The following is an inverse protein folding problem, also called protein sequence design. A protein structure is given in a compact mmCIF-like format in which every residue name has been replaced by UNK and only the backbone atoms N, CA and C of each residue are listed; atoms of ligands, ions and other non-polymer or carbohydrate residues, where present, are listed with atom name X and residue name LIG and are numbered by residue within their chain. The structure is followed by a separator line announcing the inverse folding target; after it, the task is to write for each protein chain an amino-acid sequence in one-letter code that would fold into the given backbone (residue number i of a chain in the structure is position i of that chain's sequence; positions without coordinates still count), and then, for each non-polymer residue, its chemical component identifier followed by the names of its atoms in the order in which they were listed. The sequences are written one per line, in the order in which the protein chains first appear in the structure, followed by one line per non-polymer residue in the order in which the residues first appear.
data_IF_692992922153
#
_entry.id   IF_692992922153
#
_cell.length_a   1.000
_cell.length_b   1.000
_cell.length_c   1.000
_cell.angle_alpha   90.00
_cell.angle_beta   90.00
_cell.angle_gamma   90.00
#
_symmetry.space_group_name_H-M   'P 1'
#
loop_
_entity.id
_entity.type
_entity.pdbx_description
1 polymer ?
#
# COMPACT_ATOMS: atom_id res chain seq x y z
N UNK A 1 -9.10 58.20 1.43
CA UNK A 1 -10.09 56.95 0.93
C UNK A 1 -9.45 55.16 0.87
N UNK A 2 -8.25 55.50 0.14
CA UNK A 2 -7.82 54.23 -0.81
C UNK A 2 -7.33 53.42 0.61
N UNK A 3 -7.06 53.60 1.67
CA UNK A 3 -6.51 53.06 3.29
C UNK A 3 -7.93 52.02 3.53
N UNK A 4 -8.72 52.36 3.51
CA UNK A 4 -10.11 52.27 4.12
C UNK A 4 -10.42 50.59 3.10
N UNK A 5 -10.65 50.67 1.79
CA UNK A 5 -11.07 49.45 0.77
C UNK A 5 -9.99 48.06 1.00
N UNK A 6 -8.81 48.44 1.33
CA UNK A 6 -7.74 47.37 2.09
C UNK A 6 -8.00 46.51 2.82
N UNK A 7 -8.78 47.30 3.58
CA UNK A 7 -9.14 46.66 5.38
C UNK A 7 -10.56 45.88 5.43
N UNK A 8 -11.12 46.11 4.27
CA UNK A 8 -12.50 45.34 4.00
C UNK A 8 -12.72 43.78 3.00
N UNK A 9 -11.59 43.97 2.17
CA UNK A 9 -11.29 42.77 1.08
C UNK A 9 -10.20 41.86 2.41
N UNK A 10 -9.73 41.78 2.99
CA UNK A 10 -8.87 40.80 4.03
C UNK A 10 -9.64 39.57 4.63
N UNK A 11 -10.97 39.69 5.22
CA UNK A 11 -11.66 38.84 5.70
C UNK A 11 -12.28 37.67 4.27
N UNK A 12 -12.24 38.09 3.08
CA UNK A 12 -13.20 37.73 2.18
C UNK A 12 -12.22 37.16 1.17
N UNK A 13 -10.75 37.65 1.63
CA UNK A 13 -9.97 36.52 1.18
C UNK A 13 -9.06 35.58 1.82
N UNK A 14 -9.34 35.85 3.32
CA UNK A 14 -9.13 34.71 4.50
C UNK A 14 -10.11 33.71 4.21
N UNK A 15 -11.58 34.02 3.74
CA UNK A 15 -12.92 33.03 4.03
C UNK A 15 -12.53 32.17 2.89
N UNK A 16 -12.45 32.77 1.66
CA UNK A 16 -11.76 32.14 0.15
C UNK A 16 -10.85 30.93 0.39
N UNK A 17 -9.89 31.30 1.33
CA UNK A 17 -8.55 30.66 1.49
C UNK A 17 -9.03 29.31 2.75
N UNK A 18 -9.61 29.59 3.58
CA UNK A 18 -10.09 28.64 4.15
C UNK A 18 -11.25 27.75 3.32
N UNK A 19 -12.16 27.95 2.77
CA UNK A 19 -13.27 26.81 2.13
C UNK A 19 -12.25 26.32 1.15
N UNK A 20 -10.77 26.94 0.22
CA UNK A 20 -10.34 25.47 -0.71
C UNK A 20 -9.69 24.89 0.61
N UNK A 21 -9.09 25.46 1.30
CA UNK A 21 -8.36 24.01 2.23
C UNK A 21 -9.20 23.05 3.15
N UNK A 22 -10.76 23.34 3.32
CA UNK A 22 -12.15 22.56 3.84
C UNK A 22 -12.15 21.51 2.53
N UNK A 23 -12.27 22.35 1.50
CA UNK A 23 -13.03 21.45 0.28
C UNK A 23 -11.34 20.35 0.12
N UNK A 24 -10.59 20.61 -0.17
CA UNK A 24 -9.37 19.93 -0.80
C UNK A 24 -9.34 19.26 0.69
N UNK A 25 -9.40 19.53 1.58
CA UNK A 25 -9.28 18.21 3.16
C UNK A 25 -10.67 17.80 2.87
N UNK A 26 -11.79 17.82 2.75
CA UNK A 26 -13.02 16.79 2.36
C UNK A 26 -12.60 16.12 1.27
N UNK A 27 -12.32 16.39 -0.24
CA UNK A 27 -12.13 15.95 -1.23
C UNK A 27 -10.92 14.80 -1.06
N UNK A 28 -9.78 14.88 -0.24
CA UNK A 28 -8.84 14.26 0.30
C UNK A 28 -9.61 12.86 1.38
N UNK A 29 -10.24 13.24 2.33
CA UNK A 29 -10.54 12.54 3.28
C UNK A 29 -11.86 11.48 2.02
N UNK A 30 -12.51 11.84 1.34
CA UNK A 30 -13.05 10.85 0.94
C UNK A 30 -12.46 10.09 -0.38
N UNK A 31 -11.27 10.63 -0.72
CA UNK A 31 -10.17 9.79 -1.46
C UNK A 31 -9.62 8.68 -0.54
N UNK A 32 -9.18 8.93 0.26
CA UNK A 32 -8.69 8.41 1.47
C UNK A 32 -9.89 7.07 1.65
N UNK A 33 -11.26 7.46 1.93
CA UNK A 33 -12.03 6.23 2.34
C UNK A 33 -11.92 5.14 1.23
N UNK A 34 -12.49 5.68 -0.09
CA UNK A 34 -12.23 4.68 -1.41
C UNK A 34 -10.88 4.02 -1.55
N UNK A 35 -10.14 4.73 -0.83
CA UNK A 35 -8.43 4.20 -0.87
C UNK A 35 -8.18 3.13 0.18
N UNK A 36 -8.66 3.15 1.04
CA UNK A 36 -8.71 2.29 2.32
C UNK A 36 -9.72 1.26 2.30
N UNK A 37 -10.85 1.37 1.76
CA UNK A 37 -11.64 0.00 1.45
C UNK A 37 -11.32 -0.79 -0.04
N UNK A 38 -10.53 -0.11 -0.57
CA UNK A 38 -9.47 -0.68 -1.48
C UNK A 38 -8.28 -1.62 -1.36
N UNK A 39 -7.92 -1.02 -0.27
CA UNK A 39 -6.56 -1.75 0.37
C UNK A 39 -6.66 -2.47 1.47
N UNK A 40 -7.72 -2.78 2.22
CA UNK A 40 -8.66 -3.52 3.02
C UNK A 40 -9.03 -4.74 2.53
N UNK A 41 -9.77 -4.33 0.92
CA UNK A 41 -10.22 -5.48 0.85
C UNK A 41 -8.72 -6.17 -0.02
N UNK A 42 -7.91 -5.94 -0.78
CA UNK A 42 -6.86 -6.14 -1.25
C UNK A 42 -5.64 -6.80 -0.04
N UNK A 43 -5.48 -6.19 1.14
CA UNK A 43 -4.61 -6.83 2.29
C UNK A 43 -2.85 -6.14 2.01
N UNK A 44 -3.29 -5.15 1.22
CA UNK A 44 -2.30 -4.06 0.92
C UNK A 44 -1.99 -2.47 1.90
N UNK A 45 -2.61 -2.25 2.57
CA UNK A 45 -2.55 -1.17 3.26
C UNK A 45 -3.65 0.09 2.07
N UNK A 46 -3.76 -0.20 0.70
CA UNK A 46 -4.32 1.26 -0.58
C UNK A 46 -3.68 1.79 -0.92
N UNK A 47 -2.10 1.32 -0.83
CA UNK A 47 -0.81 2.33 -1.19
C UNK A 47 -0.49 1.54 -3.03
N UNK A 48 -0.97 0.64 -3.35
CA UNK A 48 -0.48 0.38 -4.79
C UNK A 48 -2.03 1.47 -6.05
N UNK A 49 -2.79 1.79 -5.17
CA UNK A 49 -3.85 2.69 -5.97
C UNK A 49 -3.19 3.89 -5.63
N UNK A 50 -2.66 4.39 -4.24
CA UNK A 50 -2.86 6.02 -4.09
C UNK A 50 -1.66 6.87 -4.90
N UNK A 51 -0.17 5.65 -4.83
CA UNK A 51 0.67 6.48 -5.79
C UNK A 51 0.48 6.99 -6.65
N UNK A 52 0.10 6.46 -7.94
CA UNK A 52 -0.68 6.95 -9.17
C UNK A 52 -1.74 7.73 -8.91
N UNK A 53 -2.55 7.45 -8.40
CA UNK A 53 -3.59 8.78 -7.90
C UNK A 53 -3.40 9.82 -7.34
N UNK A 54 -1.80 10.42 -6.50
CA UNK A 54 -1.31 11.16 -6.04
C UNK A 54 -0.27 12.26 -7.26
N UNK A 55 0.31 11.29 -7.84
CA UNK A 55 0.89 11.91 -8.88
C UNK A 55 -0.15 12.22 -10.06
N UNK A 56 -1.22 11.73 -10.47
CA UNK A 56 -2.06 12.15 -11.28
C UNK A 56 -2.87 13.04 -10.81
N UNK A 57 -3.61 13.27 -9.50
CA UNK A 57 -4.74 14.26 -9.23
C UNK A 57 -3.17 15.96 -8.80
N UNK A 58 -2.37 15.63 -8.21
CA UNK A 58 -1.93 16.51 -6.97
C UNK A 58 -0.41 16.85 -7.76
N UNK A 59 -0.09 16.15 -9.00
CA UNK A 59 1.29 16.03 -10.03
C UNK A 59 2.61 15.79 -9.12
N UNK A 60 2.12 15.42 -8.43
CA UNK A 60 3.29 14.71 -7.08
C UNK A 60 4.20 14.18 -8.26
N UNK A 61 5.51 14.56 -7.90
CA UNK A 61 6.42 13.23 -8.59
C UNK A 61 6.88 12.31 -7.56
N UNK A 62 7.05 10.70 -8.31
CA UNK A 62 6.80 9.37 -7.79
C UNK A 62 7.26 9.46 -6.16
N UNK A 63 8.57 10.32 -5.75
CA UNK A 63 9.30 10.22 -4.00
C UNK A 63 7.81 10.67 -3.56
N UNK A 64 7.54 12.00 -3.68
CA UNK A 64 6.98 12.59 -3.13
C UNK A 64 5.35 11.84 -2.59
N UNK A 65 5.03 11.46 -4.09
CA UNK A 65 3.69 10.46 -4.09
C UNK A 65 3.72 9.21 -3.12
N UNK A 66 5.04 9.01 -2.99
CA UNK A 66 5.13 7.18 -2.05
C UNK A 66 5.08 7.85 -0.79
N UNK A 67 5.76 8.78 -0.43
CA UNK A 67 5.62 9.14 1.05
C UNK A 67 4.93 9.82 1.36
N UNK A 68 3.81 10.32 0.30
CA UNK A 68 2.50 10.75 0.98
C UNK A 68 1.74 10.27 1.28
N UNK A 69 1.57 8.76 0.06
CA UNK A 69 1.11 7.56 0.42
C UNK A 69 0.79 6.94 2.09
N UNK A 70 2.35 6.72 2.32
CA UNK A 70 2.96 5.94 3.52
C UNK A 70 2.26 6.67 4.79
N UNK A 71 1.77 8.02 4.91
CA UNK A 71 0.84 8.60 5.80
C UNK A 71 -0.35 7.72 6.05
N UNK A 72 -1.47 7.22 4.95
CA UNK A 72 -2.13 6.32 4.65
C UNK A 72 -1.85 4.95 5.00
N UNK A 73 -0.96 4.68 4.27
CA UNK A 73 -0.28 3.03 4.28
C UNK A 73 -0.37 2.48 5.85
N UNK A 74 0.52 3.07 6.62
CA UNK A 74 1.16 2.71 7.81
C UNK A 74 0.29 2.57 8.89
N UNK A 75 -1.18 3.28 9.36
CA UNK A 75 -2.28 3.23 9.83
C UNK A 75 -3.31 2.14 9.56
N UNK A 76 -3.28 2.17 8.05
CA UNK A 76 -4.26 1.26 7.30
C UNK A 76 -4.39 -0.52 7.73
N UNK A 77 -2.65 -0.32 7.19
CA UNK A 77 -1.85 -1.62 7.28
C UNK A 77 -2.03 -2.18 8.63
N UNK A 78 -1.62 -1.09 9.70
CA UNK A 78 -2.30 -1.54 11.03
C UNK A 78 -3.15 -2.45 11.75
N UNK A 79 -4.12 -1.21 11.01
CA UNK A 79 -5.67 -1.81 11.61
C UNK A 79 -6.39 -2.93 10.54
N UNK A 80 -5.78 -3.01 9.27
CA UNK A 80 -5.79 -4.31 8.54
C UNK A 80 -5.22 -5.59 9.27
N UNK A 81 -4.13 -5.59 9.89
CA UNK A 81 -3.53 -6.68 10.29
C UNK A 81 -4.38 -6.72 11.62
N UNK A 82 -4.88 -6.12 12.45
CA UNK A 82 -5.51 -6.25 13.65
C UNK A 82 -6.04 -6.73 13.38
N UNK A 83 -7.09 -6.51 12.62
CA UNK A 83 -8.81 -7.46 12.01
C UNK A 83 -8.53 -8.30 11.30
N UNK A 84 -7.00 -8.97 10.22
CA UNK A 84 -7.13 -10.30 9.96
C UNK A 84 -6.54 -11.05 11.07
N UNK A 85 -5.47 -10.30 12.36
CA UNK A 85 -5.30 -11.02 13.11
C UNK A 85 -6.35 -12.21 13.64
N UNK A 86 -7.15 -10.96 14.25
CA UNK A 86 -8.69 -11.22 15.37
C UNK A 86 -9.46 -12.57 14.62
N UNK A 87 -9.27 -12.29 13.29
CA UNK A 87 -10.07 -13.86 12.60
C UNK A 87 -8.97 -14.79 12.40
N UNK A 88 -7.88 -15.24 11.94
CA UNK A 88 -6.95 -16.11 12.09
C UNK A 88 -6.03 -15.66 12.63
N UNK A 89 -5.45 -15.94 14.05
CA UNK A 89 -4.12 -15.34 14.76
C UNK A 89 -2.94 -15.99 14.15
N UNK A 90 -2.06 -14.99 14.24
CA UNK A 90 -0.32 -15.62 13.71
C UNK A 90 -0.04 -15.48 14.92
N UNK A 91 1.32 -16.50 14.47
CA UNK A 91 2.31 -17.07 15.24
C UNK A 91 3.51 -15.74 15.70
N UNK A 92 3.23 -14.81 16.36
CA UNK A 92 4.22 -13.47 16.79
C UNK A 92 5.55 -13.87 16.63
N UNK A 93 5.98 -15.22 17.60
CA UNK A 93 6.96 -15.73 17.70
C UNK A 93 7.94 -16.06 15.65
N UNK A 94 7.17 -16.59 14.96
CA UNK A 94 7.95 -17.00 13.77
C UNK A 94 8.00 -15.74 12.92
N UNK A 95 6.71 -14.49 12.96
CA UNK A 95 7.03 -13.86 12.32
C UNK A 95 8.10 -12.89 12.89
N UNK A 96 8.20 -12.84 13.99
CA UNK A 96 9.62 -11.70 14.58
C UNK A 96 10.75 -11.61 13.86
N UNK A 97 11.21 -13.15 13.65
CA UNK A 97 12.48 -13.22 12.53
C UNK A 97 12.46 -12.66 11.46
N UNK A 98 10.97 -13.02 10.62
CA UNK A 98 10.76 -12.34 9.53
C UNK A 98 10.86 -11.26 9.74
N UNK A 99 10.32 -10.37 10.47
CA UNK A 99 9.73 -8.77 10.60
C UNK A 99 11.41 -7.79 10.90
N UNK A 100 12.50 -8.64 12.02
CA UNK A 100 13.65 -7.83 11.91
C UNK A 100 14.60 -7.91 10.82
N UNK A 101 14.30 -8.80 9.59
CA UNK A 101 15.31 -8.57 8.07
C UNK A 101 14.50 -7.88 7.37
N UNK A 102 13.31 -7.95 7.29
CA UNK A 102 12.49 -6.47 6.68
C UNK A 102 12.37 -5.40 6.90
N UNK A 103 12.40 -5.49 8.03
CA UNK A 103 12.69 -3.73 8.80
C UNK A 103 14.47 -3.35 8.47
N UNK A 104 15.21 -4.50 8.75
CA UNK A 104 16.75 -3.52 8.07
C UNK A 104 16.72 -3.69 6.34
N UNK A 105 15.60 -4.76 5.41
CA UNK A 105 15.98 -4.78 4.18
C UNK A 105 15.00 -3.09 4.13
N UNK A 106 13.90 -2.66 4.20
CA UNK A 106 13.32 -1.45 4.45
C UNK A 106 13.89 -0.63 4.50
N UNK A 107 14.69 -0.56 5.59
CA UNK A 107 15.56 0.84 5.72
C UNK A 107 16.34 0.98 4.58
N UNK A 108 17.17 0.27 4.54
CA UNK A 108 18.56 0.49 3.47
C UNK A 108 17.57 0.85 1.95
N UNK A 109 16.80 -0.10 2.15
CA UNK A 109 16.06 -0.01 0.86
C UNK A 109 15.06 1.09 0.09
N UNK A 110 14.44 1.80 1.52
CA UNK A 110 14.02 3.27 1.50
C UNK A 110 14.62 4.44 1.36
N UNK A 111 16.12 3.93 1.97
CA UNK A 111 17.19 5.42 1.78
C UNK A 111 17.51 5.36 0.38
N UNK A 112 18.05 4.14 -0.09
CA UNK A 112 18.67 3.60 -1.25
C UNK A 112 17.07 4.34 -2.40
N UNK A 113 16.06 4.17 -2.23
CA UNK A 113 14.69 4.48 -3.12
C UNK A 113 14.58 6.03 -3.19
N UNK A 114 14.68 6.62 -1.94
CA UNK A 114 14.57 8.33 -1.76
C UNK A 114 15.64 9.17 -2.19
N UNK A 115 16.54 8.59 -2.78
CA UNK A 115 18.04 9.20 -3.20
C UNK A 115 17.89 8.99 -4.99
N UNK A 116 17.19 8.02 -5.29
CA UNK A 116 17.14 7.58 -7.03
C UNK A 116 16.50 9.02 -7.21
N UNK A 117 16.43 9.21 -8.89
CA UNK A 117 15.92 9.67 -9.81
C UNK A 117 14.25 9.62 -9.74
N UNK A 118 13.53 10.35 -9.57
CA UNK A 118 11.37 10.41 -9.95
C UNK A 118 10.93 9.30 -10.95
N UNK A 119 12.12 9.85 -11.73
CA UNK A 119 11.86 9.21 -13.52
C UNK A 119 12.11 7.64 -13.54
N UNK A 120 13.34 7.28 -12.69
CA UNK A 120 13.74 5.69 -12.73
C UNK A 120 12.67 4.82 -12.07
N UNK A 121 12.76 5.71 -10.85
CA UNK A 121 11.35 5.00 -9.73
C UNK A 121 9.84 4.96 -9.89
N UNK A 122 9.86 6.35 -10.72
CA UNK A 122 8.23 5.52 -11.36
C UNK A 122 8.14 4.64 -12.59
N UNK A 123 9.28 4.59 -13.54
CA UNK A 123 9.46 3.09 -14.55
C UNK A 123 9.91 1.89 -13.76
N UNK A 124 10.68 1.61 -12.72
CA UNK A 124 11.02 0.66 -12.17
C UNK A 124 9.57 0.36 -11.00
N UNK A 125 8.20 1.02 -11.40
CA UNK A 125 7.56 0.85 -10.25
C UNK A 125 6.08 0.05 -11.01
N UNK A 126 5.82 1.12 -12.02
CA UNK A 126 5.36 0.40 -13.54
C UNK A 126 5.67 -0.63 -14.50
N UNK A 127 7.01 -1.25 -14.62
CA UNK A 127 7.46 -2.22 -15.03
C UNK A 127 7.08 -3.26 -13.73
N UNK A 128 7.40 -3.23 -12.41
CA UNK A 128 7.05 -3.82 -11.38
C UNK A 128 5.51 -4.07 -11.44
N UNK A 129 4.62 -3.22 -11.62
CA UNK A 129 3.19 -3.38 -11.80
C UNK A 129 2.45 -4.41 -12.71
N UNK A 130 3.49 -4.05 -13.88
CA UNK A 130 2.57 -5.15 -15.32
C UNK A 130 3.42 -6.36 -15.09
N UNK A 131 4.45 -6.81 -14.13
CA UNK A 131 4.84 -8.20 -14.02
C UNK A 131 4.16 -8.89 -13.07
N UNK A 132 3.53 -8.01 -12.24
CA UNK A 132 3.20 -8.58 -10.94
C UNK A 132 1.23 -8.83 -11.72
N UNK A 133 0.90 -8.09 -12.89
CA UNK A 133 0.22 -8.28 -13.42
C UNK A 133 -0.41 -9.40 -13.98
N UNK A 134 0.92 -9.40 -14.69
CA UNK A 134 1.12 -10.61 -15.63
C UNK A 134 1.08 -12.41 -14.76
N UNK A 135 1.63 -11.80 -13.78
CA UNK A 135 1.68 -13.21 -12.81
C UNK A 135 0.52 -13.69 -12.14
N UNK A 136 -0.46 -12.47 -11.78
CA UNK A 136 -1.40 -12.76 -11.19
C UNK A 136 -2.88 -13.35 -12.19
N UNK A 137 -2.63 -12.99 -13.67
CA UNK A 137 -3.09 -13.10 -14.53
C UNK A 137 -3.02 -14.73 -15.21
N UNK A 138 -1.93 -15.31 -14.96
CA UNK A 138 -1.16 -16.34 -15.44
C UNK A 138 -1.81 -17.57 -14.46
N UNK A 139 -1.87 -17.04 -13.25
CA UNK A 139 -2.92 -17.72 -12.08
C UNK A 139 -4.20 -17.80 -12.49
N UNK A 140 -4.55 -16.87 -13.12
CA UNK A 140 -6.15 -17.07 -13.30
C UNK A 140 -6.87 -18.32 -14.33
N UNK A 141 -5.87 -18.65 -14.66
CA UNK A 141 -6.17 -19.69 -15.80
C UNK A 141 -5.89 -20.82 -15.21
N UNK A 142 -5.29 -21.24 -14.11
CA UNK A 142 -5.09 -22.40 -13.82
C UNK A 142 -6.09 -22.85 -13.05
N UNK A 143 -7.36 -24.01 -13.15
CA UNK A 143 -8.42 -24.22 -12.83
C UNK A 143 -7.90 -24.70 -10.85
N UNK A 144 -8.61 -24.52 -10.09
CA UNK A 144 -8.40 -24.65 -8.83
C UNK A 144 -8.31 -26.67 -8.70
N UNK A 145 -7.15 -26.72 -8.90
CA UNK A 145 -6.77 -28.47 -9.00
C UNK A 145 -7.00 -28.60 -7.66
N UNK A 146 -8.21 -29.30 -7.26
CA UNK A 146 -8.64 -30.03 -5.69
C UNK A 146 -7.72 -30.99 -5.20
N UNK A 147 -6.59 -31.45 -6.27
CA UNK A 147 -5.02 -32.02 -5.98
C UNK A 147 -4.07 -31.22 -5.11
N UNK A 148 -3.74 -29.57 -5.76
CA UNK A 148 -2.98 -28.98 -4.96
C UNK A 148 -3.61 -28.49 -3.41
N UNK A 149 -5.09 -28.68 -3.28
CA UNK A 149 -5.52 -28.32 -1.66
C UNK A 149 -5.38 -29.90 -0.70
N UNK A 150 -5.17 -30.98 -1.40
CA UNK A 150 -5.74 -32.27 -0.82
C UNK A 150 -4.01 -32.82 -0.34
N UNK A 151 -2.79 -32.47 -1.11
CA UNK A 151 -1.08 -32.76 -1.03
C UNK A 151 -0.35 -31.58 -0.48
N UNK A 152 -0.94 -30.95 0.05
CA UNK A 152 0.43 -30.20 0.63
C UNK A 152 -0.65 -29.96 2.18
N UNK A 153 0.35 -31.13 2.55
CA UNK A 153 0.42 -30.86 4.21
C UNK A 153 0.86 -29.66 4.06
N UNK A 154 1.36 -28.91 5.72
CA UNK A 154 1.81 -27.45 5.38
C UNK A 154 3.48 -27.73 5.49
N UNK A 155 3.97 -28.04 4.85
CA UNK A 155 5.70 -27.70 4.43
C UNK A 155 5.62 -26.37 5.39
N UNK A 156 6.30 -27.11 6.52
CA UNK A 156 7.17 -26.29 7.70
C UNK A 156 8.44 -25.52 6.95
N UNK A 157 7.81 -24.59 6.71
CA UNK A 157 8.95 -23.23 5.92
C UNK A 157 10.05 -23.82 6.54
N UNK A 158 11.77 -23.90 5.68
CA UNK A 158 12.42 -24.18 6.24
C UNK A 158 13.17 -22.56 6.64
N UNK A 159 13.68 -23.13 8.24
CA UNK A 159 14.15 -21.87 8.66
C UNK A 159 14.73 -20.84 7.91
N UNK A 160 15.63 -21.25 7.00
CA UNK A 160 16.47 -20.41 5.89
C UNK A 160 15.49 -19.48 4.75
N UNK A 161 14.45 -20.19 4.73
CA UNK A 161 13.52 -19.56 3.90
C UNK A 161 12.50 -18.13 4.34
N UNK A 162 12.94 -18.08 5.44
CA UNK A 162 12.19 -16.63 6.34
C UNK A 162 12.63 -15.31 6.28
N UNK A 163 14.34 -15.42 6.77
CA UNK A 163 14.96 -14.45 6.61
C UNK A 163 14.94 -13.89 4.69
N UNK A 164 15.03 -14.85 4.04
CA UNK A 164 14.85 -14.04 2.48
C UNK A 164 13.67 -13.89 2.25
N UNK A 165 12.59 -14.29 2.28
CA UNK A 165 11.50 -13.50 2.50
C UNK A 165 11.17 -12.05 3.18
N UNK A 166 11.49 -12.13 4.33
CA UNK A 166 12.12 -10.99 5.47
C UNK A 166 12.46 -10.11 4.58
N UNK A 167 14.14 -9.87 3.55
CA UNK A 167 14.54 -9.39 2.71
C UNK A 167 13.98 -9.56 1.81
N UNK A 168 13.63 -9.86 1.17
CA UNK A 168 12.73 -9.62 -0.33
C UNK A 168 11.26 -8.94 -0.04
N UNK A 169 10.73 -9.14 1.07
CA UNK A 169 9.47 -8.51 1.61
C UNK A 169 10.05 -6.78 1.59
N UNK A 170 10.79 -6.41 2.57
CA UNK A 170 11.58 -5.59 3.16
C UNK A 170 12.16 -4.22 1.75
N UNK A 171 13.00 -5.70 0.99
CA UNK A 171 12.95 -4.29 0.03
C UNK A 171 12.20 -4.11 -0.94
N UNK A 172 11.01 -5.07 -1.20
CA UNK A 172 10.37 -4.23 -2.14
C UNK A 172 8.90 -3.28 -1.31
N UNK A 173 9.01 -3.24 0.32
CA UNK A 173 8.49 -2.14 0.91
C UNK A 173 9.35 -0.67 1.08
N UNK A 174 10.54 -0.91 1.10
CA UNK A 174 11.22 0.00 1.32
C UNK A 174 11.13 0.70 -0.30
N UNK A 175 11.37 0.15 -1.40
CA UNK A 175 11.70 1.01 -3.08
C UNK A 175 10.43 1.25 -3.43
N UNK A 176 8.94 0.41 -3.30
CA UNK A 176 7.85 0.77 -3.38
C UNK A 176 6.80 1.38 -3.14
N UNK A 177 7.46 1.00 -1.53
CA UNK A 177 6.35 1.20 -0.65
C UNK A 177 5.04 1.14 -0.59
N UNK A 178 4.66 0.01 -1.00
CA UNK A 178 3.61 -0.38 -1.62
C UNK A 178 3.19 -1.92 -0.54
N UNK A 179 4.31 -1.95 0.52
CA UNK A 179 4.24 -2.72 1.36
C UNK A 179 4.75 -4.49 0.68
N UNK A 180 5.54 -5.16 1.44
CA UNK A 180 6.53 -6.40 0.62
C UNK A 180 5.20 -7.29 0.67
N UNK A 181 3.70 -7.49 0.76
CA UNK A 181 2.40 -7.83 0.95
C UNK A 181 2.45 -8.70 -0.46
N UNK A 182 2.72 -7.76 -1.47
CA UNK A 182 2.58 -8.15 -3.02
C UNK A 182 3.13 -9.25 -3.34
N UNK A 183 4.40 -9.45 -2.40
CA UNK A 183 5.43 -10.71 -2.95
C UNK A 183 5.19 -11.55 -1.91
N UNK A 184 5.02 -11.27 -0.87
CA UNK A 184 4.84 -12.07 0.30
C UNK A 184 3.14 -13.50 0.21
N UNK A 185 2.37 -12.59 -0.27
CA UNK A 185 0.83 -13.31 -0.11
C UNK A 185 0.97 -14.28 -0.95
N UNK A 186 1.27 -14.26 -2.83
CA UNK A 186 1.30 -14.90 -3.65
C UNK A 186 2.67 -16.09 -3.05
N UNK A 187 3.80 -15.87 -2.71
CA UNK A 187 4.85 -16.50 -2.42
C UNK A 187 4.27 -17.63 -1.23
N UNK A 188 3.90 -17.23 -0.09
CA UNK A 188 2.83 -17.87 1.01
C UNK A 188 1.97 -18.78 0.40
N UNK A 189 1.27 -18.70 -0.11
CA UNK A 189 -0.24 -18.73 -1.07
C UNK A 189 0.34 -19.91 -1.98
N UNK A 190 1.45 -20.08 -2.82
CA UNK A 190 1.82 -20.85 -4.17
C UNK A 190 2.89 -21.66 -3.50
N UNK A 191 4.03 -21.56 -2.54
CA UNK A 191 4.65 -22.35 -1.66
C UNK A 191 4.64 -22.89 -1.29
N UNK A 192 4.14 -22.38 0.25
CA UNK A 192 3.18 -22.93 1.22
C UNK A 192 2.24 -23.47 1.34
N UNK A 193 1.01 -22.93 0.04
CA UNK A 193 -0.44 -23.81 0.05
C UNK A 193 -1.04 -23.07 1.52
N UNK A 194 -0.88 -22.12 1.32
CA UNK A 194 -1.97 -21.48 2.67
C UNK A 194 -2.93 -20.89 2.42
N UNK A 195 -3.98 -20.85 2.61
CA UNK A 195 -5.55 -19.81 2.33
C UNK A 195 -4.99 -18.47 2.15
N UNK A 196 -5.56 -17.77 1.10
CA UNK A 196 -5.15 -16.25 1.03
C UNK A 196 -5.18 -15.34 1.87
N UNK A 197 -6.63 -15.78 3.03
CA UNK A 197 -6.87 -15.22 3.91
C UNK A 197 -5.30 -15.28 5.62
N UNK A 198 -4.70 -16.50 5.51
CA UNK A 198 -3.74 -16.64 6.40
C UNK A 198 -3.14 -15.91 5.94
N UNK A 199 -2.79 -15.88 4.67
CA UNK A 199 -1.38 -15.10 3.65
C UNK A 199 -1.58 -13.93 4.01
N UNK A 200 -2.55 -13.05 3.50
CA UNK A 200 -2.99 -11.69 3.64
C UNK A 200 -2.40 -11.35 5.24
N UNK A 201 -3.05 -11.95 5.98
CA UNK A 201 -2.53 -11.68 7.62
C UNK A 201 -1.08 -11.25 8.14
N UNK A 202 -0.31 -12.20 7.84
CA UNK A 202 0.84 -12.57 7.73
C UNK A 202 1.67 -11.74 7.24
N UNK A 203 1.28 -11.46 5.73
CA UNK A 203 2.20 -10.72 4.98
C UNK A 203 1.55 -9.00 5.62
N UNK A 204 0.47 -8.85 5.73
CA UNK A 204 0.24 -7.50 6.66
C UNK A 204 0.75 -7.28 8.11
N UNK A 205 1.42 -8.30 8.32
CA UNK A 205 2.09 -8.20 10.03
C UNK A 205 3.27 -7.93 9.53
N UNK A 206 4.23 -8.38 8.38
CA UNK A 206 5.80 -8.31 7.94
C UNK A 206 5.88 -6.76 7.54
N UNK A 207 4.29 -5.89 6.76
CA UNK A 207 4.46 -4.84 6.56
C UNK A 207 4.07 -3.99 7.17
N UNK A 208 3.80 -4.54 8.29
CA UNK A 208 3.54 -2.86 9.72
C UNK A 208 4.82 -2.21 10.01
N UNK A 209 5.93 -3.15 10.73
CA UNK A 209 7.02 -2.49 10.80
C UNK A 209 8.01 -1.58 9.99
N UNK A 210 7.84 -2.26 8.54
CA UNK A 210 7.95 -1.89 7.50
C UNK A 210 7.58 -0.61 6.82
N UNK A 211 6.48 -0.32 6.76
CA UNK A 211 5.81 0.85 6.42
C UNK A 211 6.04 1.95 7.16
N UNK A 212 6.17 2.10 8.52
CA UNK A 212 6.76 2.77 10.18
C UNK A 212 7.97 3.13 9.62
N UNK A 213 8.56 2.40 9.31
CA UNK A 213 10.39 2.54 9.02
C UNK A 213 10.59 3.82 7.78
N UNK A 214 9.58 2.64 6.58
CA UNK A 214 9.79 3.90 5.13
C UNK A 214 9.06 5.23 5.49
N UNK A 215 7.80 5.36 5.96
CA UNK A 215 7.32 6.37 6.48
C UNK A 215 8.10 7.72 6.94
N UNK A 216 9.48 7.10 8.38
CA UNK A 216 10.50 7.89 8.55
C UNK A 216 11.28 8.21 7.94
N UNK A 217 11.64 7.06 6.65
CA UNK A 217 12.75 7.22 6.01
C UNK A 217 12.05 8.35 5.14
N UNK A 218 11.20 8.53 4.07
CA UNK A 218 10.93 9.78 3.66
C UNK A 218 10.42 10.65 3.92
N UNK A 219 9.86 10.95 4.99
CA UNK A 219 9.52 12.11 6.52
C UNK A 219 11.14 12.51 6.22
N UNK A 220 11.81 11.73 6.62
CA UNK A 220 13.45 12.70 6.86
C UNK A 220 13.87 13.10 5.71
N UNK A 221 13.58 12.63 4.36
CA UNK A 221 14.27 13.24 3.00
C UNK A 221 13.16 14.14 2.45
N UNK A 222 12.35 14.51 3.38
CA UNK A 222 11.17 15.59 2.96
C UNK A 222 10.53 15.21 1.51
N UNK A 223 10.45 14.03 1.60
CA UNK A 223 9.42 13.70 0.85
C UNK A 223 7.68 13.06 1.23
N UNK A 224 7.37 13.73 2.16
CA UNK A 224 6.18 13.94 2.10
C UNK A 224 5.15 14.94 2.39
N UNK A 225 4.13 14.87 1.37
CA UNK A 225 3.20 16.29 2.05
C UNK A 225 2.33 15.93 3.04
N UNK A 226 2.44 16.46 4.54
CA UNK A 226 1.39 16.05 5.05
C UNK A 226 -0.32 16.66 5.39
N UNK A 227 0.04 17.99 4.62
CA UNK A 227 -1.50 18.11 3.95
C UNK A 227 -2.81 17.35 3.14
N UNK A 228 -2.26 16.94 2.49
CA UNK A 228 -2.27 15.77 1.98
C UNK A 228 -2.81 14.69 2.26
N UNK A 229 -1.49 14.04 3.43
CA UNK A 229 -1.71 12.87 3.81
C UNK A 229 -2.37 12.65 5.15
N UNK A 230 -2.17 13.39 5.74
CA UNK A 230 -3.50 13.73 7.11
C UNK A 230 -4.87 13.01 6.58
N UNK A 231 -5.35 14.02 6.05
CA UNK A 231 -7.18 13.88 5.32
C UNK A 231 -6.92 12.54 4.80
N UNK A 232 -5.92 12.51 3.90
CA UNK A 232 -6.19 10.66 3.54
C UNK A 232 -6.32 9.78 4.43
N UNK A 233 -5.40 10.14 5.40
CA UNK A 233 -4.88 8.88 6.52
C UNK A 233 -6.30 8.61 6.89
N UNK A 234 -7.18 9.76 7.82
CA UNK A 234 -8.43 9.66 8.36
C UNK A 234 -9.37 9.12 7.28
N UNK A 235 -9.13 9.28 6.39
CA UNK A 235 -10.70 8.34 5.62
C UNK A 235 -10.45 7.08 5.74
N UNK A 236 -8.60 6.82 5.35
CA UNK A 236 -8.65 5.27 5.48
C UNK A 236 -8.59 4.49 6.31
N UNK A 237 -8.39 5.19 7.81
CA UNK A 237 -8.41 4.67 8.93
C UNK A 237 -9.68 4.35 8.62
N UNK A 238 -11.03 5.21 8.86
CA UNK A 238 -12.39 5.02 8.58
C UNK A 238 -12.83 3.64 8.17
N UNK A 239 -12.38 3.80 6.57
CA UNK A 239 -13.02 2.89 5.69
C UNK A 239 -12.65 1.88 5.69
N UNK A 240 -10.96 1.51 6.07
CA UNK A 240 -10.30 0.19 6.16
C UNK A 240 -10.72 -0.96 6.52
N UNK A 241 -11.52 -1.11 7.52
CA UNK A 241 -12.09 -1.81 8.33
C UNK A 241 -13.09 -2.56 7.42
N UNK A 242 -14.20 -1.89 6.46
CA UNK A 242 -14.86 -2.43 5.84
C UNK A 242 -14.61 -2.80 4.42
N UNK A 243 -13.44 -2.39 3.76
CA UNK A 243 -12.62 -3.55 3.00
C UNK A 243 -11.95 -4.83 3.41
N UNK A 244 -11.99 -5.29 4.59
CA UNK A 244 -11.26 -6.30 5.37
C UNK A 244 -12.66 -6.99 5.18
N UNK A 245 -13.90 -6.35 5.83
CA UNK A 245 -15.38 -7.13 6.06
C UNK A 245 -15.79 -7.54 4.30
N UNK A 246 -15.44 -6.56 3.53
CA UNK A 246 -15.86 -7.11 2.36
C UNK A 246 -14.78 -8.28 1.88
N UNK A 247 -13.93 -8.25 1.88
CA UNK A 247 -12.42 -9.50 1.35
C UNK A 247 -12.93 -10.96 2.22
N UNK A 248 -13.37 -10.81 3.21
CA UNK A 248 -14.17 -12.19 3.81
C UNK A 248 -15.59 -12.71 3.01
N UNK A 249 -16.20 -11.48 2.25
CA UNK A 249 -17.31 -12.04 1.77
C UNK A 249 -16.99 -12.36 0.43
N UNK A 250 -15.97 -11.94 -0.26
CA UNK A 250 -15.73 -12.28 -2.03
C UNK A 250 -14.80 -13.93 -2.21
N UNK A 251 -15.01 -14.71 -3.03
CA UNK A 251 -14.76 -15.86 -2.76
C UNK A 251 -13.34 -15.46 -3.86
N UNK A 252 -11.96 -16.43 -3.56
CA UNK A 252 -10.71 -15.91 -3.86
C UNK A 252 -10.69 -16.03 -5.52
N UNK A 253 -11.41 -15.93 -6.27
CA UNK A 253 -11.62 -15.88 -7.52
C UNK A 253 -11.76 -14.18 -7.92
N UNK A 254 -12.61 -13.73 -7.05
CA UNK A 254 -12.78 -12.37 -7.22
C UNK A 254 -12.16 -11.86 -6.59
N UNK A 255 -11.33 -12.08 -5.62
CA UNK A 255 -10.90 -10.83 -5.11
C UNK A 255 -9.46 -11.00 -5.73
N UNK A 256 -8.70 -12.40 -6.01
CA UNK A 256 -7.78 -12.29 -7.43
C UNK A 256 -8.30 -11.63 -8.94
N UNK A 257 -9.13 -11.75 -9.11
CA UNK A 257 -9.84 -10.87 -10.51
C UNK A 257 -9.73 -9.46 -10.03
N UNK A 258 -10.51 -8.90 -8.97
CA UNK A 258 -10.69 -7.54 -8.39
C UNK A 258 -8.86 -6.92 -7.91
N UNK A 259 -8.27 -8.01 -7.39
CA UNK A 259 -6.33 -7.44 -7.58
C UNK A 259 -5.65 -6.91 -8.81
N UNK A 260 -6.11 -7.93 -9.91
CA UNK A 260 -5.87 -7.83 -11.17
C UNK A 260 -5.86 -6.83 -11.92
N UNK A 261 -7.73 -6.50 -11.96
CA UNK A 261 -8.00 -5.62 -12.19
C UNK A 261 -7.22 -3.96 -11.99
N UNK A 262 -7.18 -4.11 -9.96
CA UNK A 262 -6.42 -2.57 -9.77
C UNK A 262 -5.08 -2.89 -10.56
N UNK A 263 -4.50 -3.91 -10.57
CA UNK A 263 -3.23 -3.64 -11.13
C UNK A 263 -2.44 -3.07 -12.47
N UNK A 264 -3.57 -3.27 -13.23
CA UNK A 264 -3.77 -3.46 -14.38
C UNK A 264 -4.17 -1.78 -14.50
N UNK A 265 -5.40 -1.27 -14.10
CA UNK A 265 -5.51 0.30 -14.19
C UNK A 265 -4.54 0.79 -13.41
N UNK A 266 -3.94 0.53 -12.43
CA UNK A 266 -2.51 1.70 -12.02
C UNK A 266 -1.38 1.49 -12.83
N UNK A 267 -1.19 0.50 -13.25
CA UNK A 267 0.09 -0.28 -14.34
C UNK A 267 -0.61 1.07 -15.44
N UNK A 268 -1.59 1.19 -15.95
CA UNK A 268 -1.93 1.61 -17.28
C UNK A 268 -2.43 3.24 -16.80
N UNK A 269 -2.99 3.81 -15.88
CA UNK A 269 -2.82 5.04 -15.55
C UNK A 269 -1.02 6.02 -15.20
N UNK A 270 0.02 4.68 -14.83
CA UNK A 270 1.10 5.35 -15.08
C UNK A 270 1.83 5.43 -15.75
N UNK A 271 1.55 4.49 -17.35
CA UNK A 271 2.19 4.72 -18.43
C UNK A 271 1.00 6.30 -19.21
N UNK A 272 -0.12 6.59 -18.94
CA UNK A 272 -0.60 7.72 -19.25
C UNK A 272 -0.25 8.77 -19.09
N UNK A 273 0.12 8.99 -17.64
CA UNK A 273 0.61 10.04 -16.68
C UNK A 273 2.53 10.01 -16.89
N UNK A 274 2.48 11.14 -17.36
CA UNK A 274 3.83 11.33 -17.72
C UNK A 274 4.49 11.90 -16.58
N UNK A 275 5.62 11.35 -16.02
CA UNK A 275 6.19 11.73 -14.59
C UNK A 275 6.65 13.28 -14.84
N UNK A 276 6.12 14.52 -13.51
CA UNK A 276 6.73 15.46 -13.68
C UNK A 276 7.62 15.94 -13.65
#
# INVERSE_FOLDING_TARGET
MQRAAAFLSAPSILVGMTSHAVLTGLINLLLGMGLGVAGGLLGIGGGLIAIPVLGYLYGMDQRLAQGTALVMIAPNVLIGFWRYHQRHPVHLRSVALICVFSMAATYVAARFAAGLDAHLLHTAFAVFLIMLAVYFASQLKEKPSAAHAAHAAPHAMPAAALPLMGIASGAMSGIFTVGGGLVVVPALVTFFGMPQARAQGMALALVVPGSLIALATYAHAGHVDWGTGIPLAAGGIVSVSWGVALAYRFSARRLRLAFCAVLLGTALMMLLVKPA
#
